data_IF_770381047413
#
_entry.id   IF_770381047413
#
_cell.length_a   1.000
_cell.length_b   1.000
_cell.length_c   1.000
_cell.angle_alpha   90.00
_cell.angle_beta   90.00
_cell.angle_gamma   90.00
#
_symmetry.space_group_name_H-M   'P 1'
#
loop_
_entity.id
_entity.type
_entity.pdbx_description
1 polymer ?
#
# COMPACT_ATOMS: atom_id res chain seq x y z
N UNK A 1 10.26 54.51 22.24
CA UNK A 1 10.01 54.23 23.80
C UNK A 1 10.46 52.64 24.42
N UNK A 2 11.82 52.87 24.76
CA UNK A 2 12.14 51.74 25.25
C UNK A 2 11.18 50.88 25.87
N UNK A 3 11.83 49.74 26.66
CA UNK A 3 11.30 48.74 28.14
C UNK A 3 10.76 47.84 27.65
N UNK A 4 12.47 46.57 27.54
CA UNK A 4 12.25 45.65 28.41
C UNK A 4 10.50 44.81 29.02
N UNK A 5 10.34 43.74 27.87
CA UNK A 5 9.41 42.46 28.73
C UNK A 5 10.04 41.44 28.59
N UNK A 6 11.56 41.13 28.86
CA UNK A 6 11.63 39.60 28.41
C UNK A 6 12.81 39.59 30.07
N UNK A 7 12.45 40.53 31.05
CA UNK A 7 12.87 40.51 32.58
C UNK A 7 12.07 39.93 33.62
N UNK A 8 10.54 39.73 33.89
CA UNK A 8 9.89 39.48 35.11
C UNK A 8 8.46 38.12 34.64
N UNK A 9 9.38 37.17 34.73
CA UNK A 9 8.27 36.26 35.40
C UNK A 9 9.33 34.65 35.23
N UNK A 10 9.78 35.05 36.25
CA UNK A 10 10.15 33.48 36.99
C UNK A 10 9.19 33.56 37.97
N UNK A 11 8.33 32.43 38.52
CA UNK A 11 7.58 32.33 39.43
C UNK A 11 6.02 32.83 39.43
N UNK A 12 5.01 31.78 38.99
CA UNK A 12 3.88 31.18 39.17
C UNK A 12 3.64 30.30 38.61
N UNK A 13 3.77 28.86 39.54
CA UNK A 13 3.26 27.54 38.69
C UNK A 13 1.44 27.75 39.01
N UNK A 14 1.14 27.20 38.49
CA UNK A 14 -0.47 26.61 38.66
C UNK A 14 -0.71 25.76 37.63
N UNK A 15 -0.49 24.48 37.80
CA UNK A 15 -1.51 23.30 37.39
C UNK A 15 -2.80 23.13 36.52
N UNK A 16 -2.58 23.21 35.34
CA UNK A 16 -3.77 22.39 34.60
C UNK A 16 -3.16 21.48 33.88
N UNK A 17 -2.43 20.22 34.41
CA UNK A 17 -2.07 18.66 33.92
C UNK A 17 -3.81 18.33 33.41
N UNK A 18 -4.41 18.73 32.75
CA UNK A 18 -5.44 18.14 31.62
C UNK A 18 -4.98 16.55 30.50
N UNK A 19 -4.78 15.79 31.42
CA UNK A 19 -4.31 15.22 30.73
C UNK A 19 -5.84 14.59 30.43
N UNK A 20 -5.69 15.20 28.88
CA UNK A 20 -7.50 14.82 28.20
C UNK A 20 -6.84 13.75 26.80
N UNK A 21 -6.38 12.50 27.49
CA UNK A 21 -6.29 11.63 26.77
C UNK A 21 -7.43 11.49 25.56
N UNK A 22 -7.33 12.32 24.37
CA UNK A 22 -7.25 12.48 23.26
C UNK A 22 -6.83 10.80 22.42
N UNK A 23 -7.71 10.14 23.12
CA UNK A 23 -7.62 8.78 22.42
C UNK A 23 -8.67 8.57 21.51
N UNK A 24 -7.92 8.51 19.90
CA UNK A 24 -8.71 8.21 19.16
C UNK A 24 -9.27 6.73 19.07
N UNK A 25 -10.67 6.81 19.59
CA UNK A 25 -11.36 5.17 19.60
C UNK A 25 -11.09 4.99 18.48
N UNK A 26 -10.36 4.32 17.92
CA UNK A 26 -10.35 3.98 16.47
C UNK A 26 -11.34 2.53 16.46
N UNK A 27 -12.33 2.64 15.77
CA UNK A 27 -13.21 1.31 15.93
C UNK A 27 -12.52 0.14 15.76
N UNK A 28 -12.99 -1.24 16.50
CA UNK A 28 -12.42 -2.28 16.23
C UNK A 28 -12.02 -3.02 14.85
N UNK A 29 -11.02 -2.99 14.00
CA UNK A 29 -11.21 -3.33 12.54
C UNK A 29 -11.60 -4.47 12.47
N UNK A 30 -12.40 -5.24 11.86
CA UNK A 30 -12.21 -6.93 11.06
C UNK A 30 -11.40 -7.16 10.77
N UNK A 31 -11.10 -8.57 11.56
CA UNK A 31 -10.24 -9.49 11.37
C UNK A 31 -10.56 -11.08 10.48
N UNK A 32 -9.25 -11.43 9.73
CA UNK A 32 -9.81 -12.73 9.32
C UNK A 32 -10.26 -13.55 10.98
N UNK A 33 -11.19 -14.67 10.91
CA UNK A 33 -11.47 -15.31 11.63
C UNK A 33 -9.87 -16.35 11.92
N UNK A 34 -10.22 -17.13 13.20
CA UNK A 34 -9.25 -17.52 13.33
C UNK A 34 -8.24 -18.74 12.74
N UNK A 35 -9.58 -19.39 12.18
CA UNK A 35 -8.80 -20.43 11.30
C UNK A 35 -8.79 -20.30 9.98
N UNK A 36 -9.43 -19.01 10.05
CA UNK A 36 -8.84 -18.09 7.86
C UNK A 36 -7.61 -17.74 8.69
N UNK A 37 -7.07 -17.22 9.54
CA UNK A 37 -5.53 -17.01 9.62
C UNK A 37 -5.00 -17.72 10.00
N UNK A 38 -4.75 -18.85 10.23
CA UNK A 38 -3.98 -20.16 10.68
C UNK A 38 -4.31 -20.70 9.32
N UNK A 39 -4.76 -20.81 8.66
CA UNK A 39 -5.02 -21.49 7.32
C UNK A 39 -3.99 -20.98 6.44
N UNK A 40 -4.07 -19.27 6.35
CA UNK A 40 -3.29 -18.24 5.62
C UNK A 40 -1.96 -18.54 6.15
N UNK A 41 -1.61 -18.65 7.26
CA UNK A 41 0.03 -18.25 7.61
C UNK A 41 0.61 -19.91 7.56
N UNK A 42 -0.49 -20.78 7.29
CA UNK A 42 0.18 -22.32 6.95
C UNK A 42 0.25 -22.63 5.51
N UNK A 43 -0.22 -21.60 4.58
CA UNK A 43 -0.22 -21.41 3.12
C UNK A 43 1.60 -20.72 2.69
N UNK A 44 1.92 -20.47 3.60
CA UNK A 44 2.98 -18.90 3.91
C UNK A 44 2.32 -17.45 3.59
N UNK A 45 1.42 -17.11 3.40
CA UNK A 45 0.13 -15.73 3.26
C UNK A 45 0.19 -15.27 4.49
N UNK A 46 -0.17 -13.73 4.89
CA UNK A 46 -0.19 -12.92 5.51
C UNK A 46 -1.94 -12.35 5.65
N UNK A 47 -2.05 -11.75 6.86
CA UNK A 47 -3.18 -10.95 6.56
C UNK A 47 -3.01 -9.57 6.12
N UNK A 48 -3.95 -9.35 4.77
CA UNK A 48 -3.79 -7.83 4.76
C UNK A 48 -5.46 -7.12 4.43
N UNK A 49 -5.41 -6.26 4.02
CA UNK A 49 -6.28 -5.43 3.53
C UNK A 49 -6.72 -5.00 2.50
N UNK A 50 -7.86 -5.30 2.05
CA UNK A 50 -8.30 -4.80 0.89
C UNK A 50 -8.77 -3.36 1.19
N UNK A 51 -8.66 -2.61 -0.55
CA UNK A 51 -9.25 -0.91 -0.33
C UNK A 51 -10.31 -0.64 0.97
N UNK A 52 -11.26 -0.88 0.80
CA UNK A 52 -12.58 -0.86 1.93
C UNK A 52 -12.57 -1.04 3.06
N UNK A 53 -11.14 -2.33 3.77
CA UNK A 53 -10.91 -2.50 4.98
C UNK A 53 -11.27 -3.79 5.06
N UNK A 54 -11.52 -4.62 4.19
CA UNK A 54 -11.73 -5.88 4.33
C UNK A 54 -10.78 -6.92 4.75
N UNK A 55 -10.42 -7.39 5.76
CA UNK A 55 -9.48 -8.33 5.82
C UNK A 55 -9.15 -9.58 4.94
N UNK A 56 -7.88 -9.98 4.47
CA UNK A 56 -8.28 -11.24 3.39
C UNK A 56 -7.06 -11.83 3.64
N UNK A 57 -6.51 -12.87 2.88
CA UNK A 57 -5.15 -13.76 2.83
C UNK A 57 -4.35 -12.70 1.81
N UNK A 58 -3.43 -12.39 1.73
CA UNK A 58 -2.19 -12.27 0.91
C UNK A 58 -0.90 -12.75 0.84
N UNK A 59 -0.67 -13.06 -0.22
CA UNK A 59 0.65 -13.57 -0.60
C UNK A 59 1.88 -12.96 -0.96
N UNK A 60 3.18 -13.19 -1.11
CA UNK A 60 4.29 -12.20 -1.60
C UNK A 60 5.09 -13.11 -2.50
N UNK A 61 5.09 -12.34 -3.46
CA UNK A 61 5.57 -13.70 -4.53
C UNK A 61 7.44 -13.16 -4.32
N UNK A 62 8.18 -13.82 -4.52
CA UNK A 62 9.62 -14.30 -4.11
C UNK A 62 10.81 -13.27 -5.49
N UNK A 63 10.17 -12.74 -6.60
CA UNK A 63 10.28 -12.09 -7.38
C UNK A 63 9.68 -11.30 -7.61
N UNK A 64 9.13 -10.39 -6.47
CA UNK A 64 8.38 -9.01 -6.37
C UNK A 64 8.90 -7.98 -6.99
N UNK A 65 8.91 -7.03 -7.88
CA UNK A 65 9.34 -5.86 -8.30
C UNK A 65 10.55 -6.05 -9.47
N UNK A 66 11.14 -7.57 -9.57
CA UNK A 66 12.06 -7.98 -10.91
C UNK A 66 11.53 -7.27 -12.17
N UNK A 67 12.48 -6.29 -12.99
CA UNK A 67 12.01 -6.37 -14.25
C UNK A 67 11.57 -7.27 -15.21
N UNK A 68 10.33 -7.30 -15.96
CA UNK A 68 10.18 -8.74 -16.53
C UNK A 68 9.70 -8.31 -17.96
N UNK A 69 9.52 -9.22 -19.27
CA UNK A 69 9.29 -8.89 -20.46
C UNK A 69 7.73 -9.58 -20.43
N UNK A 70 7.30 -10.04 -19.75
CA UNK A 70 6.28 -11.35 -20.07
C UNK A 70 5.99 -12.17 -18.77
N UNK A 71 4.58 -12.79 -18.79
CA UNK A 71 4.55 -13.34 -17.37
C UNK A 71 5.63 -14.41 -17.17
N UNK A 72 6.21 -15.17 -18.01
CA UNK A 72 6.62 -16.20 -17.96
C UNK A 72 8.18 -16.31 -17.52
N UNK A 73 8.62 -14.53 -17.36
CA UNK A 73 9.59 -14.00 -16.52
C UNK A 73 9.35 -14.04 -14.24
N UNK A 74 8.19 -14.23 -14.40
CA UNK A 74 7.48 -14.11 -13.40
C UNK A 74 6.45 -15.03 -12.51
N UNK A 75 6.92 -15.16 -10.95
CA UNK A 75 5.74 -16.02 -10.33
C UNK A 75 4.04 -15.49 -10.59
N UNK A 76 4.21 -14.79 -10.53
CA UNK A 76 2.93 -13.48 -10.71
C UNK A 76 2.43 -13.25 -12.14
N UNK A 77 1.83 -12.39 -12.47
CA UNK A 77 2.14 -11.25 -13.91
C UNK A 77 3.11 -10.24 -13.79
N UNK A 78 3.64 -10.28 -15.04
CA UNK A 78 4.29 -9.39 -15.47
C UNK A 78 3.12 -8.02 -15.68
N UNK A 79 3.85 -6.90 -14.79
CA UNK A 79 2.81 -5.63 -14.56
C UNK A 79 3.66 -4.32 -14.92
N UNK A 80 2.95 -3.41 -15.89
CA UNK A 80 2.67 -1.97 -15.59
C UNK A 80 2.34 -1.34 -15.25
N UNK A 81 2.78 -0.20 -14.40
CA UNK A 81 2.00 1.00 -13.49
C UNK A 81 1.33 1.56 -14.41
N UNK A 82 0.09 1.80 -14.65
CA UNK A 82 -0.81 2.97 -15.16
C UNK A 82 -1.07 4.29 -14.44
N UNK A 83 -0.61 3.96 -12.97
CA UNK A 83 -1.06 4.98 -12.13
C UNK A 83 -0.33 6.24 -12.07
N UNK A 84 -1.00 7.53 -12.47
CA UNK A 84 0.28 8.67 -11.94
C UNK A 84 0.95 9.12 -13.06
N UNK A 85 1.00 8.38 -14.24
CA UNK A 85 1.74 8.71 -15.33
C UNK A 85 1.18 9.82 -16.89
N UNK A 86 1.35 10.96 -16.59
CA UNK A 86 0.88 11.96 -17.71
C UNK A 86 0.91 11.34 -19.54
N UNK A 87 1.71 10.27 -19.53
CA UNK A 87 2.08 9.40 -20.21
C UNK A 87 1.51 8.09 -20.84
N UNK A 88 0.16 7.78 -20.55
CA UNK A 88 -0.69 6.36 -19.91
C UNK A 88 -0.17 5.51 -21.54
N UNK A 89 0.96 4.27 -21.71
CA UNK A 89 1.46 3.67 -22.44
C UNK A 89 0.36 3.06 -23.21
N UNK A 90 0.06 3.05 -24.55
CA UNK A 90 -1.14 2.26 -24.88
C UNK A 90 -0.98 0.88 -25.12
N UNK A 91 -1.35 -0.11 -25.57
CA UNK A 91 -1.73 -1.20 -25.90
C UNK A 91 -0.61 -1.13 -27.35
N UNK A 92 0.15 -2.40 -27.19
CA UNK A 92 1.14 -2.36 -28.21
C UNK A 92 2.80 -1.40 -27.73
N UNK A 93 2.85 -0.48 -27.04
CA UNK A 93 3.73 0.20 -26.52
C UNK A 93 4.69 -0.43 -26.09
N UNK A 94 6.28 -0.02 -26.61
CA UNK A 94 7.02 -0.56 -25.41
C UNK A 94 7.00 -0.50 -24.77
N UNK A 95 7.25 -1.58 -23.41
CA UNK A 95 7.42 -0.71 -21.57
C UNK A 95 8.04 -1.69 -21.15
N UNK A 96 8.77 -1.43 -20.01
CA UNK A 96 9.77 -2.04 -18.86
C UNK A 96 8.77 -2.19 -18.18
N UNK A 97 8.02 -3.58 -17.89
CA UNK A 97 7.21 -4.34 -16.80
C UNK A 97 7.60 -4.90 -15.59
N UNK A 98 7.46 -5.15 -14.32
CA UNK A 98 7.63 -5.44 -13.12
C UNK A 98 6.94 -6.98 -12.96
N UNK A 99 7.29 -7.56 -12.10
CA UNK A 99 7.08 -8.58 -11.51
C UNK A 99 6.08 -8.24 -10.54
N UNK A 100 4.88 -8.93 -10.49
CA UNK A 100 3.91 -8.79 -9.58
C UNK A 100 4.54 -8.28 -8.14
N UNK A 101 4.31 -8.02 -7.42
CA UNK A 101 4.56 -7.88 -5.91
C UNK A 101 4.12 -8.83 -5.20
N UNK A 102 2.50 -8.91 -4.97
CA UNK A 102 1.56 -9.68 -4.18
C UNK A 102 0.53 -10.18 -5.06
N UNK A 103 0.07 -11.42 -4.87
CA UNK A 103 -0.96 -12.06 -5.63
C UNK A 103 -2.57 -11.70 -6.06
N UNK A 104 -2.40 -10.37 -4.97
CA UNK A 104 -3.58 -9.21 -5.43
C UNK A 104 -3.41 -7.58 -5.01
N UNK A 105 -2.93 -7.20 -6.36
CA UNK A 105 -2.66 -6.18 -6.51
C UNK A 105 -3.65 -5.23 -6.47
N UNK A 106 -4.20 -3.90 -6.20
CA UNK A 106 -4.86 -3.03 -6.22
C UNK A 106 -4.11 -1.73 -7.02
N UNK A 107 -4.44 -1.13 -7.63
CA UNK A 107 -4.42 0.21 -8.21
C UNK A 107 -4.56 0.30 -9.98
N UNK A 108 -3.72 0.48 -10.81
CA UNK A 108 -3.85 0.40 -12.14
C UNK A 108 -2.95 -0.11 -13.00
N UNK A 109 -3.11 -1.18 -13.69
CA UNK A 109 -2.32 -1.88 -14.04
C UNK A 109 -2.57 -2.75 -15.59
N UNK A 110 -1.60 -2.59 -16.31
CA UNK A 110 -1.60 -3.64 -17.78
C UNK A 110 -0.48 -4.52 -17.42
N UNK A 111 -0.54 -5.56 -18.69
CA UNK A 111 0.01 -6.78 -18.21
C UNK A 111 0.99 -6.30 -19.07
N UNK A 112 2.34 -6.83 -19.29
CA UNK A 112 3.29 -6.99 -20.43
C UNK A 112 3.62 -8.30 -20.85
N UNK A 113 3.34 -8.26 -22.21
CA UNK A 113 4.06 -9.54 -23.01
C UNK A 113 5.23 -9.14 -24.19
N UNK A 114 5.99 -10.11 -24.37
CA UNK A 114 7.34 -9.56 -25.04
C UNK A 114 8.19 -8.33 -24.93
N UNK A 115 8.08 -7.23 -24.28
CA UNK A 115 8.18 -6.00 -23.70
C UNK A 115 7.41 -4.99 -23.81
N UNK A 116 5.79 -5.49 -24.64
CA UNK A 116 4.73 -4.70 -24.73
C UNK A 116 3.75 -4.52 -23.95
N UNK A 117 3.39 -3.47 -23.89
CA UNK A 117 1.80 -3.48 -22.89
C UNK A 117 0.98 -4.34 -23.69
N UNK A 118 0.69 -5.32 -23.38
CA UNK A 118 -0.51 -6.56 -24.50
C UNK A 118 -2.04 -5.65 -23.68
N UNK A 119 -2.43 -4.82 -22.70
CA UNK A 119 -3.91 -4.42 -21.95
C UNK A 119 -3.56 -3.98 -21.60
N UNK A 120 -4.64 -2.94 -21.45
CA UNK A 120 -4.65 -1.90 -19.97
C UNK A 120 -5.72 -2.45 -19.53
N UNK A 121 -5.38 -3.47 -18.32
CA UNK A 121 -6.73 -4.29 -17.65
C UNK A 121 -7.26 -3.78 -16.48
N UNK A 122 -7.59 -2.12 -16.50
CA UNK A 122 -8.53 -1.87 -15.87
C UNK A 122 -7.41 -1.15 -14.68
N UNK A 123 -8.06 -0.42 -13.98
CA UNK A 123 -8.27 -0.33 -12.35
C UNK A 123 -8.68 -1.17 -11.31
N UNK A 124 -8.39 -1.89 -10.85
CA UNK A 124 -8.46 -2.64 -9.55
C UNK A 124 -8.60 -2.14 -8.18
N UNK A 125 -9.52 -1.64 -7.82
CA UNK A 125 -9.68 -1.38 -6.29
C UNK A 125 -10.28 -2.34 -6.05
#
# INVERSE_FOLDING_TARGET
MDWNIFDRAAWIGLLIASATCVGSCSAPQKRLTFTEAKICRAQGGYESRAPFGSPFCQFRYSDAGKACSAKADCQGRCLYSLDGQSNEAKVGDVVAGQCEAERSTFGCYGTVEGGKLATDEGCWD
#
